data_IF_621012999014
#
_entry.id   IF_621012999014
#
_cell.length_a   1.000
_cell.length_b   1.000
_cell.length_c   1.000
_cell.angle_alpha   90.00
_cell.angle_beta   90.00
_cell.angle_gamma   90.00
#
_symmetry.space_group_name_H-M   'P 1'
#
loop_
_entity.id
_entity.type
_entity.pdbx_description
1 polymer ?
#
# COMPACT_ATOMS: atom_id res chain seq x y z
N UNK A 1 -1.70 -5.04 -0.58
CA UNK A 1 -0.51 -4.71 -0.59
C UNK A 1 -0.73 -3.55 0.40
N UNK A 2 -0.72 -3.52 1.80
CA UNK A 2 -1.08 -2.78 2.67
C UNK A 2 -0.29 -1.43 2.78
N UNK A 3 -0.93 -0.48 3.07
CA UNK A 3 -0.44 1.45 2.66
C UNK A 3 1.03 1.66 2.69
N UNK A 4 1.79 1.14 4.04
CA UNK A 4 2.87 1.25 3.90
C UNK A 4 3.98 0.48 3.10
N UNK A 5 3.50 -0.74 2.62
CA UNK A 5 4.49 -1.67 1.63
C UNK A 5 3.81 -1.00 0.47
N UNK A 6 2.92 -0.21 0.55
CA UNK A 6 2.59 0.29 -1.00
C UNK A 6 3.85 1.34 -1.95
N UNK A 7 4.43 1.39 -0.75
CA UNK A 7 5.87 2.52 -1.10
C UNK A 7 6.91 1.54 -1.33
N UNK A 8 6.69 0.88 -1.27
CA UNK A 8 8.04 -0.09 -1.62
C UNK A 8 7.47 -0.49 -3.32
N UNK A 9 6.54 -0.40 -3.82
CA UNK A 9 6.10 -1.12 -5.44
C UNK A 9 6.51 0.46 -6.44
N UNK A 10 6.90 -0.05 -7.49
CA UNK A 10 7.35 1.48 -8.60
C UNK A 10 6.11 1.71 -8.52
N UNK A 11 6.51 3.43 -8.88
CA UNK A 11 5.22 4.38 -8.81
C UNK A 11 4.46 4.45 -10.00
N UNK A 12 4.37 3.63 -10.87
CA UNK A 12 3.37 3.27 -11.94
C UNK A 12 2.61 2.45 -11.22
N UNK A 13 2.65 1.36 -10.42
CA UNK A 13 1.96 0.44 -9.46
C UNK A 13 1.79 1.55 -8.30
N UNK A 14 1.75 2.39 -7.09
CA UNK A 14 1.57 3.34 -6.55
C UNK A 14 0.20 4.11 -6.75
N UNK A 15 0.06 4.50 -8.09
CA UNK A 15 -0.58 5.41 -9.06
C UNK A 15 -2.03 4.50 -9.36
N UNK A 16 -2.26 3.15 -9.10
CA UNK A 16 -2.94 2.43 -9.48
C UNK A 16 -3.87 1.96 -8.05
N UNK A 17 -2.59 1.19 -7.66
CA UNK A 17 -3.25 0.28 -5.95
C UNK A 17 -3.15 1.29 -4.61
N UNK A 18 -2.32 2.32 -4.83
CA UNK A 18 -1.86 2.78 -3.37
C UNK A 18 -3.21 3.28 -2.85
N UNK A 19 -3.79 3.41 -1.30
CA UNK A 19 -4.59 3.57 -0.53
C UNK A 19 -5.30 5.26 -0.69
N UNK A 20 -4.10 5.79 -0.89
CA UNK A 20 -4.06 7.60 -1.35
C UNK A 20 -5.04 7.65 -2.33
N UNK A 21 -4.39 6.79 -3.64
CA UNK A 21 -5.12 7.38 -4.92
C UNK A 21 -6.44 6.50 -5.17
N UNK A 22 -7.34 5.95 -4.62
CA UNK A 22 -8.28 5.40 -4.66
C UNK A 22 -9.28 6.38 -3.88
N UNK A 23 -10.24 7.02 -4.16
CA UNK A 23 -11.49 7.35 -3.46
C UNK A 23 -11.78 6.45 -2.74
N UNK A 24 -11.80 7.13 -1.23
CA UNK A 24 -12.57 6.75 0.58
C UNK A 24 -11.87 5.58 0.42
N UNK A 25 -10.59 5.49 0.06
CA UNK A 25 -9.55 4.69 1.16
C UNK A 25 -8.45 5.53 1.40
N UNK A 26 -8.29 6.81 1.62
CA UNK A 26 -7.45 7.39 2.48
C UNK A 26 -6.54 7.29 3.57
N UNK A 27 -7.88 6.85 4.65
CA UNK A 27 -7.36 6.23 6.23
C UNK A 27 -7.66 4.95 6.08
N UNK A 28 -7.18 4.32 5.11
CA UNK A 28 -7.04 2.99 4.86
C UNK A 28 -5.93 1.96 5.11
N UNK A 29 -5.65 1.43 5.83
CA UNK A 29 -4.15 0.95 5.96
C UNK A 29 -4.08 -0.31 5.53
N UNK A 30 -5.20 -1.04 5.23
CA UNK A 30 -5.11 -2.79 4.35
C UNK A 30 -4.29 -3.56 5.34
N UNK A 31 -3.53 -3.29 6.41
CA UNK A 31 -3.58 -4.50 7.23
C UNK A 31 -4.02 -5.41 7.87
N UNK A 32 -5.41 -5.54 7.39
CA UNK A 32 -6.53 -6.54 8.06
C UNK A 32 -5.76 -8.00 8.14
N UNK A 33 -5.51 -8.55 6.69
CA UNK A 33 -4.47 -10.03 6.69
C UNK A 33 -3.64 -10.13 7.10
N UNK A 34 -2.68 -9.02 7.66
CA UNK A 34 -1.49 -9.27 8.45
C UNK A 34 -1.90 -9.34 9.98
N UNK A 35 -2.95 -8.46 10.56
CA UNK A 35 -3.25 -9.01 12.07
C UNK A 35 -4.10 -10.33 12.31
N UNK A 36 -4.93 -10.69 11.12
CA UNK A 36 -5.41 -11.73 11.57
C UNK A 36 -4.35 -12.95 11.57
N UNK A 37 -3.38 -12.92 10.34
CA UNK A 37 -1.97 -14.10 10.34
C UNK A 37 -1.25 -13.63 11.83
N UNK A 38 -1.17 -12.12 12.18
CA UNK A 38 -0.30 -11.81 13.07
C UNK A 38 -0.99 -13.27 14.47
N UNK A 39 -2.42 -12.60 15.06
CA UNK A 39 -3.24 -13.12 15.68
C UNK A 39 -3.46 -14.69 16.06
N UNK A 40 -3.41 -15.21 14.81
CA UNK A 40 -3.34 -16.52 14.74
C UNK A 40 -2.17 -17.58 15.28
N UNK A 41 -0.95 -16.75 15.20
CA UNK A 41 0.43 -17.20 15.50
C UNK A 41 0.06 -17.76 17.53
N UNK A 42 -0.96 -16.96 18.05
CA UNK A 42 -1.61 -17.71 19.21
C UNK A 42 -1.62 -18.98 19.81
N UNK A 43 -2.02 -19.60 18.41
CA UNK A 43 -2.53 -20.79 18.66
C UNK A 43 -1.79 -21.79 17.71
N UNK A 44 -0.46 -21.01 17.08
CA UNK A 44 0.00 -21.58 16.58
C UNK A 44 1.26 -23.24 17.27
N UNK A 45 1.59 -22.93 18.88
CA UNK A 45 2.07 -23.70 19.59
C UNK A 45 0.75 -25.35 19.83
N UNK A 46 -0.38 -24.76 20.17
CA UNK A 46 -1.08 -25.74 20.43
C UNK A 46 -1.86 -26.59 18.98
N UNK A 47 -1.72 -25.83 17.97
CA UNK A 47 -2.21 -26.59 16.57
C UNK A 47 -1.04 -27.41 16.26
N UNK A 48 0.61 -27.31 16.45
CA UNK A 48 1.51 -27.99 15.88
C UNK A 48 1.26 -29.85 15.94
N UNK A 49 1.45 -29.87 17.37
CA UNK A 49 1.31 -31.23 17.46
C UNK A 49 -0.02 -32.38 17.92
N UNK A 50 -1.19 -31.50 17.40
CA UNK A 50 -2.65 -31.45 17.91
C UNK A 50 -3.19 -32.24 16.73
N UNK A 51 -3.92 -33.43 17.40
CA UNK A 51 -4.66 -34.27 15.97
C UNK A 51 -5.61 -33.23 15.39
N UNK A 52 -6.48 -33.70 14.53
CA UNK A 52 -6.91 -33.24 13.26
C UNK A 52 -8.08 -32.31 14.28
N UNK A 53 -8.71 -33.25 14.90
CA UNK A 53 -10.25 -32.31 15.37
C UNK A 53 -9.77 -31.64 16.64
N UNK A 54 -8.61 -31.73 17.40
CA UNK A 54 -8.32 -30.46 18.19
C UNK A 54 -7.43 -29.35 17.60
N UNK A 55 -6.97 -29.56 16.19
CA UNK A 55 -6.34 -28.56 15.56
C UNK A 55 -7.60 -27.16 15.31
N UNK A 56 -8.49 -28.20 14.72
CA UNK A 56 -9.94 -27.71 13.84
C UNK A 56 -10.92 -27.09 15.51
N UNK A 57 -10.93 -27.52 16.80
CA UNK A 57 -11.30 -27.07 17.82
C UNK A 57 -10.51 -26.02 18.26
N UNK A 58 -9.52 -25.52 18.49
CA UNK A 58 -8.50 -24.31 18.41
C UNK A 58 -8.37 -23.04 17.76
N UNK A 59 -8.98 -23.61 15.97
CA UNK A 59 -8.83 -22.92 15.49
C UNK A 59 -10.34 -21.88 15.58
N UNK A 60 -11.17 -22.82 15.71
CA UNK A 60 -12.91 -22.34 15.47
C UNK A 60 -13.00 -21.49 16.86
N UNK A 61 -12.28 -22.01 17.87
CA UNK A 61 -12.31 -20.85 18.91
C UNK A 61 -11.89 -19.46 19.29
N UNK A 62 -10.53 -19.75 18.75
CA UNK A 62 -9.70 -18.24 18.58
C UNK A 62 -10.41 -17.00 18.10
N UNK A 63 -10.62 -17.82 16.47
CA UNK A 63 -11.66 -17.19 15.48
C UNK A 63 -12.87 -16.59 15.54
N UNK A 64 -13.59 -17.20 16.38
CA UNK A 64 -14.90 -16.95 17.34
C UNK A 64 -14.75 -15.67 18.01
N UNK A 65 -13.77 -16.30 19.33
CA UNK A 65 -13.21 -14.80 20.21
C UNK A 65 -13.10 -13.82 19.11
N UNK A 66 -12.20 -14.04 18.72
CA UNK A 66 -11.51 -12.70 17.41
C UNK A 66 -12.45 -11.76 16.67
N UNK A 67 -13.56 -12.46 15.97
CA UNK A 67 -14.47 -11.85 15.84
C UNK A 67 -15.67 -11.36 16.50
N UNK A 68 -15.53 -11.94 17.48
CA UNK A 68 -16.69 -10.76 18.90
C UNK A 68 -15.62 -10.00 19.36
N UNK A 69 -14.21 -9.84 19.72
CA UNK A 69 -13.73 -9.03 20.19
C UNK A 69 -13.71 -7.40 18.59
N UNK A 70 -13.60 -7.95 17.37
CA UNK A 70 -13.77 -7.46 16.72
C UNK A 70 -14.97 -6.21 16.35
N UNK A 71 -15.95 -7.24 16.48
CA UNK A 71 -17.27 -6.70 16.65
C UNK A 71 -17.72 -6.12 17.67
N UNK A 72 -16.73 -6.02 18.76
CA UNK A 72 -17.17 -4.94 19.97
C UNK A 72 -16.35 -3.39 19.62
N UNK A 73 -15.10 -3.97 18.79
CA UNK A 73 -14.41 -2.63 18.51
C UNK A 73 -14.78 -1.93 17.24
N UNK A 74 -15.63 -2.38 16.66
CA UNK A 74 -15.67 -1.89 15.09
C UNK A 74 -16.51 -0.18 15.30
N UNK A 75 -17.00 -0.36 15.95
CA UNK A 75 -18.12 0.96 16.65
C UNK A 75 -16.80 2.24 16.71
N UNK A 76 -16.15 1.99 17.87
CA UNK A 76 -15.24 2.80 18.15
C UNK A 76 -14.35 2.91 16.92
N UNK A 77 -13.85 1.69 16.68
CA UNK A 77 -12.82 2.26 14.73
C UNK A 77 -13.14 3.18 14.07
N UNK A 78 -14.52 2.90 13.65
CA UNK A 78 -15.12 4.04 12.61
C UNK A 78 -15.90 5.18 13.26
N UNK A 79 -16.14 5.27 13.91
CA UNK A 79 -16.27 6.88 15.57
C UNK A 79 -14.61 7.32 15.10
N UNK A 80 -13.87 6.95 15.60
CA UNK A 80 -12.64 7.35 15.40
C UNK A 80 -12.38 8.01 14.05
N UNK A 81 -12.30 6.83 12.83
CA UNK A 81 -11.50 7.11 11.47
C UNK A 81 -12.62 8.32 11.21
N UNK A 82 -13.89 8.39 11.31
CA UNK A 82 -15.20 9.32 10.65
C UNK A 82 -14.41 10.85 11.72
N UNK A 83 -14.04 11.01 13.09
CA UNK A 83 -13.67 11.70 13.50
C UNK A 83 -12.12 12.58 12.46
N UNK A 84 -11.33 11.77 12.64
CA UNK A 84 -10.27 11.81 11.80
C UNK A 84 -10.58 12.34 10.46
N UNK A 85 -11.32 12.08 9.55
CA UNK A 85 -11.30 12.52 8.44
C UNK A 85 -12.41 13.65 8.28
N UNK A 86 -12.90 13.98 9.38
CA UNK A 86 -13.39 15.32 9.29
C UNK A 86 -12.46 16.36 9.98
N UNK A 87 -11.13 15.90 10.25
CA UNK A 87 -10.17 16.73 11.35
C UNK A 87 -9.17 17.34 9.54
N UNK A 88 -9.10 15.72 9.28
CA UNK A 88 -8.36 16.15 7.59
C UNK A 88 -8.66 17.49 6.92
N UNK A 89 -10.40 16.85 6.97
CA UNK A 89 -10.96 17.80 5.64
C UNK A 89 -10.77 19.22 6.21
N UNK A 90 -10.81 19.75 7.57
CA UNK A 90 -11.04 20.82 8.29
C UNK A 90 -9.69 21.61 7.72
N UNK A 91 -9.07 20.57 8.33
CA UNK A 91 -7.73 21.45 8.32
C UNK A 91 -6.64 21.44 6.94
N UNK A 92 -6.93 20.05 6.52
CA UNK A 92 -6.39 20.04 4.77
C UNK A 92 -6.83 20.82 3.68
N UNK A 93 -7.90 20.85 3.86
CA UNK A 93 -8.31 21.90 2.53
C UNK A 93 -8.11 23.13 2.72
N UNK A 94 -8.23 24.05 4.10
CA UNK A 94 -7.03 25.40 4.08
C UNK A 94 -5.65 25.50 3.73
N UNK A 95 -5.07 24.21 3.44
CA UNK A 95 -3.66 24.25 3.44
C UNK A 95 -3.56 24.13 1.83
N UNK A 96 -4.56 23.21 0.83
CA UNK A 96 -4.89 22.90 0.15
C UNK A 96 -5.24 24.04 -1.12
N UNK A 97 -6.23 24.78 -0.13
CA UNK A 97 -6.79 26.78 -0.91
C UNK A 97 -5.52 26.91 -0.76
N UNK A 98 -4.53 27.18 0.07
CA UNK A 98 -3.46 28.47 0.45
C UNK A 98 -2.74 28.02 -1.19
N UNK A 99 -2.28 26.62 -1.11
CA UNK A 99 -1.02 25.99 -2.14
C UNK A 99 -1.83 26.09 -3.58
N UNK A 100 -3.17 25.78 -4.02
CA UNK A 100 -4.05 25.93 -4.92
C UNK A 100 -3.61 27.76 -5.76
N UNK A 101 -3.87 28.93 -4.52
CA UNK A 101 -3.46 29.89 -4.23
C UNK A 101 -2.18 30.68 -5.26
N UNK A 102 -1.78 29.79 -4.64
CA UNK A 102 0.12 30.28 -5.36
C UNK A 102 0.84 29.59 -6.22
N UNK A 103 0.12 28.63 -6.62
CA UNK A 103 0.09 28.34 -8.51
C UNK A 103 -0.68 28.46 -9.18
N UNK A 104 -1.39 29.57 -8.59
CA UNK A 104 -2.72 29.88 -9.66
C UNK A 104 -3.53 28.43 -10.30
N UNK A 105 -3.59 27.13 -9.86
CA UNK A 105 -4.05 26.32 -10.13
C UNK A 105 -6.00 25.84 -9.43
N UNK A 106 -6.67 25.43 -10.23
CA UNK A 106 -7.68 24.90 -9.93
C UNK A 106 -8.27 23.69 -9.67
N UNK A 107 -8.86 22.79 -9.10
CA UNK A 107 -9.84 21.49 -8.89
C UNK A 107 -9.24 20.41 -10.22
N UNK A 108 -9.87 21.25 -11.36
CA UNK A 108 -9.88 20.67 -12.47
C UNK A 108 -8.30 20.58 -12.83
N UNK A 109 -7.37 21.55 -12.24
CA UNK A 109 -5.67 21.36 -12.94
C UNK A 109 -5.87 20.11 -12.21
N UNK A 110 -5.96 19.73 -10.92
CA UNK A 110 -5.38 18.99 -10.19
C UNK A 110 -5.73 17.38 -10.76
N UNK A 111 -6.85 16.78 -10.70
CA UNK A 111 -7.64 16.32 -11.62
C UNK A 111 -6.47 16.16 -13.42
N UNK A 112 -6.52 17.37 -13.89
CA UNK A 112 -5.86 16.94 -15.17
C UNK A 112 -4.36 16.05 -15.19
N UNK A 113 -3.30 16.75 -13.60
CA UNK A 113 -2.25 17.08 -13.53
C UNK A 113 -1.93 15.39 -13.17
N UNK A 114 -2.89 14.42 -12.44
CA UNK A 114 -2.80 13.41 -11.61
C UNK A 114 -2.97 12.58 -13.35
N UNK A 115 -4.73 12.70 -14.05
CA UNK A 115 -4.52 12.02 -15.02
C UNK A 115 -3.20 12.55 -16.41
N UNK A 116 -2.82 13.36 -16.33
CA UNK A 116 -1.43 13.82 -17.03
C UNK A 116 0.47 12.59 -16.32
N UNK A 117 0.15 12.81 -15.04
CA UNK A 117 0.97 11.79 -14.69
C UNK A 117 0.92 10.13 -15.12
N UNK A 118 -0.35 9.92 -14.98
CA UNK A 118 -0.54 8.66 -15.13
C UNK A 118 -0.11 8.11 -16.60
N UNK A 119 -0.90 8.78 -17.84
CA UNK A 119 -0.57 8.95 -18.74
C UNK A 119 0.74 8.63 -19.08
N UNK A 120 2.33 9.64 -18.77
CA UNK A 120 3.03 10.06 -18.96
C UNK A 120 4.13 8.96 -18.21
N UNK A 121 3.76 8.24 -17.24
CA UNK A 121 4.51 6.74 -16.16
C UNK A 121 4.12 5.32 -16.88
N UNK A 122 3.05 5.33 -17.57
CA UNK A 122 2.30 4.17 -18.33
C UNK A 122 3.15 4.40 -20.07
N UNK A 123 3.43 5.65 -20.46
CA UNK A 123 4.34 5.90 -21.47
C UNK A 123 5.92 5.63 -21.35
N UNK A 124 5.91 5.91 -20.36
CA UNK A 124 7.67 5.21 -19.73
C UNK A 124 7.96 4.16 -19.94
N UNK A 125 6.90 3.18 -19.11
CA UNK A 125 6.65 1.41 -19.22
C UNK A 125 6.73 1.16 -20.75
N UNK A 126 6.04 1.79 -22.02
CA UNK A 126 6.26 1.39 -23.07
C UNK A 126 7.50 1.70 -23.82
N UNK A 127 8.48 2.84 -23.19
CA UNK A 127 9.54 4.01 -23.83
C UNK A 127 10.85 2.89 -23.38
N UNK A 128 10.62 2.48 -21.97
CA UNK A 128 11.16 1.89 -21.88
C UNK A 128 12.26 0.67 -22.93
N UNK A 129 13.22 0.69 -23.84
CA UNK A 129 14.13 -0.60 -24.75
C UNK A 129 14.35 -1.64 -23.85
N UNK A 130 13.31 -2.54 -24.26
CA UNK A 130 13.64 -4.30 -23.88
C UNK A 130 15.01 -4.43 -23.58
N UNK A 131 16.21 -3.36 -24.11
CA UNK A 131 17.34 -4.36 -24.36
C UNK A 131 17.57 -4.59 -22.88
N UNK A 132 18.35 -5.82 -22.64
CA UNK A 132 17.78 -6.72 -21.27
C UNK A 132 19.19 -5.71 -20.32
N UNK A 133 18.72 -5.77 -19.21
CA UNK A 133 19.77 -4.95 -18.06
C UNK A 133 20.75 -5.66 -18.32
N UNK A 134 20.68 -7.41 -18.35
CA UNK A 134 21.71 -7.94 -18.80
C UNK A 134 23.01 -7.58 -19.77
N UNK A 135 22.22 -6.96 -20.62
CA UNK A 135 23.01 -6.78 -21.76
C UNK A 135 23.66 -5.25 -21.33
N UNK A 136 23.72 -4.02 -20.62
CA UNK A 136 24.28 -3.26 -20.02
C UNK A 136 24.86 -3.80 -19.58
N UNK A 137 25.04 -4.46 -18.41
CA UNK A 137 25.84 -4.98 -17.15
C UNK A 137 27.08 -6.09 -17.91
N UNK A 138 26.55 -6.42 -18.88
CA UNK A 138 27.65 -7.58 -19.71
C UNK A 138 28.70 -6.39 -20.83
N UNK A 139 27.86 -5.13 -20.92
CA UNK A 139 29.06 -3.87 -21.74
C UNK A 139 30.07 -3.64 -20.37
N UNK A 140 29.38 -3.46 -19.18
CA UNK A 140 29.83 -2.55 -18.12
C UNK A 140 31.09 -3.46 -17.49
N UNK A 141 30.68 -5.12 -17.71
CA UNK A 141 31.83 -5.80 -17.25
C UNK A 141 32.63 -6.24 -17.93
N UNK A 142 33.06 -5.86 -19.52
CA UNK A 142 33.72 -6.39 -20.67
C UNK A 142 34.89 -4.36 -20.33
N UNK A 143 34.14 -3.58 -20.20
CA UNK A 143 35.11 -2.33 -19.94
C UNK A 143 35.52 -2.81 -19.12
N UNK A 144 35.16 -3.10 -17.67
CA UNK A 144 35.82 -3.52 -16.22
C UNK A 144 37.29 -4.12 -16.76
N UNK A 145 37.01 -4.95 -17.44
CA UNK A 145 37.60 -6.20 -17.77
C UNK A 145 39.15 -5.86 -18.82
N UNK A 146 38.84 -5.08 -19.87
CA UNK A 146 39.50 -4.03 -20.48
C UNK A 146 40.56 -3.24 -19.34
N UNK A 147 39.78 -2.44 -18.69
CA UNK A 147 40.37 -1.77 -17.60
C UNK A 147 41.90 -2.46 -16.63
N UNK A 148 41.24 -3.78 -16.40
CA UNK A 148 41.96 -4.56 -15.41
C UNK A 148 43.02 -5.01 -16.35
N UNK A 149 43.27 -5.34 -18.07
CA UNK A 149 43.72 -6.22 -18.34
C UNK A 149 44.72 -5.17 -19.41
N UNK A 150 44.77 -4.20 -19.26
CA UNK A 150 45.74 -2.84 -19.62
C UNK A 150 46.67 -2.38 -18.46
#
# INVERSE_FOLDING_TARGET
>A
VNAFHGYAHNYQCQQQNHPLVIEGMGLEDLETMERVFSSSNAVARLTRYSSKYHRHLFLDMHFTQWNWDKYENIALMLHNNYVQALEIITTGSAVLEEAKKSLNASDADLDQWLADEKAYLLGLSSKQPRWDSHALVYVELLQRLQSAES
#
